data_IF_000811109494
#
_entry.id   IF_000811109494
#
_cell.length_a   1.000
_cell.length_b   1.000
_cell.length_c   1.000
_cell.angle_alpha   90.00
_cell.angle_beta   90.00
_cell.angle_gamma   90.00
#
_symmetry.space_group_name_H-M   'P 1'
#
loop_
_entity.id
_entity.type
_entity.pdbx_description
1 polymer ?
#
# COMPACT_ATOMS: atom_id res chain seq x y z
N UNK A 1 72.59 -35.96 -106.96
CA UNK A 1 72.68 -37.32 -106.75
C UNK A 1 72.46 -37.67 -105.21
N UNK A 2 71.84 -38.81 -105.01
CA UNK A 2 71.70 -39.09 -103.79
C UNK A 2 72.72 -39.28 -102.83
N UNK A 3 73.29 -38.74 -101.88
CA UNK A 3 74.20 -39.30 -101.29
C UNK A 3 74.06 -40.70 -100.09
N UNK A 4 75.30 -41.75 -100.29
CA UNK A 4 74.96 -42.92 -100.27
C UNK A 4 74.41 -43.56 -98.47
N UNK A 5 74.52 -42.57 -97.73
CA UNK A 5 74.01 -42.46 -96.55
C UNK A 5 72.43 -42.54 -96.36
N UNK A 6 71.99 -41.39 -97.62
CA UNK A 6 70.85 -41.16 -97.63
C UNK A 6 69.95 -42.82 -98.07
N UNK A 7 70.60 -43.50 -99.27
CA UNK A 7 70.30 -44.76 -99.18
C UNK A 7 70.46 -45.70 -97.95
N UNK A 8 70.99 -45.65 -97.41
CA UNK A 8 70.72 -46.88 -96.22
C UNK A 8 69.88 -46.10 -95.70
N UNK A 9 69.78 -45.58 -95.20
CA UNK A 9 68.78 -44.69 -94.09
C UNK A 9 67.36 -45.04 -94.57
N UNK A 10 66.75 -45.05 -95.63
CA UNK A 10 66.07 -45.50 -96.22
C UNK A 10 65.62 -47.15 -96.44
N UNK A 11 66.77 -47.58 -96.88
CA UNK A 11 66.64 -49.04 -97.28
C UNK A 11 66.57 -49.80 -95.44
N UNK A 12 67.58 -49.50 -94.50
CA UNK A 12 66.73 -49.76 -93.46
C UNK A 12 65.64 -49.24 -92.61
N UNK A 13 64.75 -48.30 -93.29
CA UNK A 13 63.54 -47.49 -92.68
C UNK A 13 62.65 -48.62 -93.64
N UNK A 14 62.69 -49.29 -94.85
CA UNK A 14 61.64 -50.14 -95.15
C UNK A 14 61.78 -51.69 -94.90
N UNK A 15 63.15 -51.85 -93.87
CA UNK A 15 63.24 -53.25 -93.89
C UNK A 15 62.58 -53.15 -91.97
N UNK A 16 62.55 -52.44 -92.02
CA UNK A 16 61.57 -52.12 -90.81
C UNK A 16 59.92 -52.21 -90.44
N UNK A 17 59.26 -51.53 -91.79
CA UNK A 17 58.48 -51.42 -92.69
C UNK A 17 57.47 -52.78 -92.88
N UNK A 18 59.19 -53.59 -93.82
CA UNK A 18 58.06 -55.02 -93.81
C UNK A 18 57.98 -55.79 -93.14
N UNK A 19 58.40 -55.95 -92.20
CA UNK A 19 58.41 -56.98 -90.88
C UNK A 19 57.13 -56.96 -90.31
N UNK A 20 55.99 -55.88 -90.69
CA UNK A 20 54.51 -55.51 -90.36
C UNK A 20 53.33 -56.55 -90.53
N UNK A 21 53.93 -57.51 -91.01
CA UNK A 21 53.15 -58.33 -91.92
C UNK A 21 52.82 -60.07 -90.87
N UNK A 22 52.10 -60.15 -90.17
CA UNK A 22 51.63 -61.39 -89.65
C UNK A 22 51.95 -61.79 -88.33
N UNK A 23 50.48 -62.13 -87.21
CA UNK A 23 50.42 -62.77 -86.12
C UNK A 23 50.87 -62.70 -84.69
N UNK A 24 50.27 -61.78 -83.84
CA UNK A 24 49.78 -62.24 -82.91
C UNK A 24 50.15 -62.84 -81.25
N UNK A 25 49.44 -61.65 -80.40
CA UNK A 25 48.67 -61.90 -78.89
C UNK A 25 50.36 -61.63 -78.47
N UNK A 26 50.03 -60.49 -77.72
CA UNK A 26 49.32 -59.92 -76.34
C UNK A 26 49.94 -59.13 -75.40
N UNK A 27 48.71 -57.87 -75.32
CA UNK A 27 49.18 -56.55 -74.58
C UNK A 27 49.07 -56.66 -73.17
N UNK A 28 50.25 -56.67 -72.14
CA UNK A 28 49.98 -56.42 -70.96
C UNK A 28 50.22 -55.05 -70.20
N UNK A 29 49.45 -53.93 -70.52
CA UNK A 29 49.94 -52.76 -70.01
C UNK A 29 50.41 -53.20 -68.30
N UNK A 30 50.77 -51.58 -68.23
CA UNK A 30 51.79 -51.16 -66.95
C UNK A 30 51.08 -51.16 -65.47
N UNK A 31 51.13 -52.15 -65.02
CA UNK A 31 50.75 -52.55 -63.56
C UNK A 31 50.78 -50.91 -63.10
N UNK A 32 49.44 -50.13 -62.99
CA UNK A 32 49.06 -48.98 -62.46
C UNK A 32 49.18 -49.15 -61.09
N UNK A 33 49.97 -47.88 -60.72
CA UNK A 33 49.78 -47.24 -59.35
C UNK A 33 48.11 -47.32 -58.82
N UNK A 34 47.79 -48.24 -57.99
CA UNK A 34 46.36 -48.32 -57.64
C UNK A 34 46.77 -46.96 -56.83
N UNK A 35 45.20 -45.93 -57.16
CA UNK A 35 45.58 -44.94 -56.06
C UNK A 35 44.78 -45.71 -54.77
N UNK A 36 45.44 -45.70 -53.69
CA UNK A 36 44.97 -45.66 -52.55
C UNK A 36 44.25 -44.56 -52.24
N UNK A 37 42.84 -45.08 -52.32
CA UNK A 37 41.66 -43.90 -51.87
C UNK A 37 41.78 -44.08 -50.00
N UNK A 38 42.36 -42.51 -50.13
CA UNK A 38 42.62 -41.63 -48.54
C UNK A 38 41.34 -41.37 -48.10
N UNK A 39 40.31 -41.42 -48.41
CA UNK A 39 39.02 -41.02 -47.80
C UNK A 39 38.53 -41.51 -46.73
N UNK A 40 39.11 -42.98 -46.20
CA UNK A 40 38.55 -43.15 -44.94
C UNK A 40 39.30 -42.95 -44.23
N UNK A 41 40.00 -42.33 -43.78
CA UNK A 41 40.22 -41.37 -42.50
C UNK A 41 39.77 -39.84 -42.34
N UNK A 42 38.99 -39.40 -43.69
CA UNK A 42 38.30 -38.16 -43.53
C UNK A 42 36.49 -38.36 -43.32
N UNK A 43 36.05 -39.85 -43.45
CA UNK A 43 35.36 -39.90 -43.44
C UNK A 43 34.91 -40.31 -41.58
N UNK A 44 36.23 -40.82 -41.46
CA UNK A 44 36.00 -41.19 -39.54
C UNK A 44 36.32 -39.73 -39.16
N UNK A 45 37.00 -38.59 -39.52
CA UNK A 45 36.80 -37.31 -38.94
C UNK A 45 35.82 -36.96 -39.27
N UNK A 46 34.80 -36.67 -40.20
CA UNK A 46 33.26 -36.49 -40.32
C UNK A 46 32.56 -36.91 -39.21
N UNK A 47 32.58 -38.53 -39.18
CA UNK A 47 31.90 -39.18 -38.05
C UNK A 47 32.00 -38.55 -37.01
N UNK A 48 33.28 -39.04 -36.21
CA UNK A 48 33.85 -37.90 -34.81
C UNK A 48 33.23 -36.86 -34.79
N UNK A 49 33.52 -35.72 -35.98
CA UNK A 49 33.07 -34.72 -35.93
C UNK A 49 31.33 -34.47 -35.76
N UNK A 50 30.11 -35.10 -36.34
CA UNK A 50 29.44 -35.40 -36.27
C UNK A 50 28.93 -35.74 -34.84
N UNK A 51 29.34 -36.50 -34.14
CA UNK A 51 28.95 -37.08 -32.64
C UNK A 51 29.26 -36.11 -31.95
N UNK A 52 30.65 -35.29 -32.05
CA UNK A 52 30.83 -34.33 -30.81
C UNK A 52 29.60 -33.13 -31.25
N UNK A 53 29.26 -32.63 -32.41
CA UNK A 53 28.34 -31.87 -32.49
C UNK A 53 27.03 -32.31 -32.17
N UNK A 54 26.65 -33.26 -32.08
CA UNK A 54 25.27 -33.98 -31.71
C UNK A 54 25.38 -34.15 -29.50
N UNK A 55 26.67 -33.89 -29.59
CA UNK A 55 26.90 -34.47 -28.01
C UNK A 55 26.81 -32.70 -27.76
N UNK A 56 27.42 -31.71 -27.95
CA UNK A 56 27.63 -30.40 -27.83
C UNK A 56 25.90 -29.82 -27.94
N UNK A 57 25.11 -30.28 -29.03
CA UNK A 57 24.48 -29.95 -29.02
C UNK A 57 23.11 -30.10 -27.89
N UNK A 58 22.93 -31.51 -27.55
CA UNK A 58 22.16 -32.14 -26.92
C UNK A 58 22.54 -31.46 -25.33
N UNK A 59 24.18 -31.25 -24.80
CA UNK A 59 24.25 -30.32 -23.83
C UNK A 59 24.01 -29.13 -23.44
N UNK A 60 24.23 -28.41 -24.97
CA UNK A 60 23.28 -27.04 -25.36
C UNK A 60 22.08 -26.86 -25.09
N UNK A 61 20.81 -27.60 -25.64
CA UNK A 61 19.86 -27.87 -25.52
C UNK A 61 19.50 -28.32 -23.78
N UNK A 62 19.99 -28.79 -23.19
CA UNK A 62 19.78 -29.32 -22.07
C UNK A 62 20.16 -27.70 -21.03
N UNK A 63 21.31 -26.80 -21.63
CA UNK A 63 21.66 -25.94 -20.68
C UNK A 63 20.44 -25.14 -21.04
N UNK A 64 20.03 -24.08 -22.32
CA UNK A 64 18.93 -24.05 -22.43
C UNK A 64 18.13 -24.12 -22.06
N UNK A 65 17.33 -24.98 -21.84
CA UNK A 65 15.93 -25.19 -21.01
C UNK A 65 16.40 -25.22 -19.93
N UNK A 66 16.93 -25.53 -19.30
CA UNK A 66 17.47 -25.57 -17.73
C UNK A 66 17.51 -23.75 -17.52
N UNK A 67 18.50 -23.03 -18.17
CA UNK A 67 18.16 -21.76 -17.88
C UNK A 67 17.07 -21.27 -18.38
N UNK A 68 16.28 -21.42 -19.15
CA UNK A 68 15.07 -20.97 -19.67
C UNK A 68 13.94 -21.15 -18.40
N UNK A 69 14.12 -22.27 -17.86
CA UNK A 69 12.87 -22.95 -17.02
C UNK A 69 13.39 -22.11 -15.24
N UNK A 70 14.59 -21.62 -14.92
CA UNK A 70 15.15 -20.91 -14.14
C UNK A 70 14.49 -19.49 -14.19
N UNK A 71 14.97 -18.86 -15.22
CA UNK A 71 14.44 -18.06 -15.79
C UNK A 71 12.79 -17.80 -15.22
N UNK A 72 12.43 -18.72 -15.86
CA UNK A 72 10.77 -18.61 -15.56
C UNK A 72 10.25 -18.64 -14.75
N UNK A 73 10.50 -19.41 -13.47
CA UNK A 73 10.87 -19.73 -12.07
C UNK A 73 10.84 -17.95 -11.43
N UNK A 74 12.07 -17.85 -11.63
CA UNK A 74 12.07 -16.29 -11.37
C UNK A 74 11.56 -15.07 -11.86
N UNK A 75 10.83 -15.11 -12.94
CA UNK A 75 9.94 -14.21 -13.04
C UNK A 75 8.48 -14.24 -12.51
N UNK A 76 8.09 -15.53 -12.99
CA UNK A 76 6.71 -15.88 -11.70
C UNK A 76 6.93 -15.46 -10.29
N UNK A 77 8.09 -15.85 -9.54
CA UNK A 77 8.11 -15.51 -8.37
C UNK A 77 8.21 -13.64 -8.46
N UNK A 78 9.21 -13.34 -9.02
CA UNK A 78 8.90 -11.64 -8.72
C UNK A 78 7.42 -11.09 -9.26
N UNK A 79 7.19 -11.63 -10.73
CA UNK A 79 6.02 -11.02 -10.48
C UNK A 79 4.82 -11.04 -9.59
N UNK A 80 4.48 -12.48 -8.69
CA UNK A 80 3.85 -12.38 -7.76
C UNK A 80 4.27 -11.80 -6.72
N UNK A 81 5.66 -11.75 -6.00
CA UNK A 81 5.79 -10.57 -4.94
C UNK A 81 5.56 -8.98 -5.28
N UNK A 82 6.02 -9.01 -6.29
CA UNK A 82 5.46 -7.63 -6.97
C UNK A 82 3.81 -7.37 -6.70
N UNK A 83 3.20 -8.16 -7.11
CA UNK A 83 2.12 -7.90 -6.72
C UNK A 83 1.04 -7.78 -5.24
N UNK A 84 2.34 -9.10 -4.26
CA UNK A 84 1.73 -8.91 -3.74
C UNK A 84 1.69 -7.50 -2.50
N UNK A 85 3.18 -7.04 -2.52
CA UNK A 85 3.49 -6.04 -2.08
C UNK A 85 3.00 -4.82 -2.68
N UNK A 86 2.28 -4.82 -3.90
CA UNK A 86 1.43 -3.36 -4.57
C UNK A 86 0.31 -3.61 -3.75
N UNK A 87 -0.22 -5.01 -3.30
CA UNK A 87 -1.60 -5.14 -2.77
C UNK A 87 -1.17 -4.75 -1.45
N UNK A 88 -0.30 -5.05 -0.32
CA UNK A 88 0.28 -4.27 0.79
C UNK A 88 0.13 -3.22 1.04
N UNK A 89 0.78 -2.48 -0.06
CA UNK A 89 1.12 -1.11 -0.22
C UNK A 89 -0.11 -0.58 0.15
N UNK A 90 -1.54 -0.73 -0.86
CA UNK A 90 -2.49 -0.27 -1.07
C UNK A 90 -3.41 -0.48 0.09
N UNK A 91 -2.91 -1.50 0.83
CA UNK A 91 -4.01 -1.58 2.15
C UNK A 91 -3.30 -0.91 3.43
N UNK A 92 -2.10 -0.64 3.41
CA UNK A 92 -1.65 -0.07 4.08
C UNK A 92 -1.84 1.41 4.01
N UNK A 93 -1.78 2.15 3.07
CA UNK A 93 -2.10 3.25 2.26
C UNK A 93 -4.12 3.53 2.94
N UNK A 94 -4.52 2.58 2.76
CA UNK A 94 -5.73 2.45 3.24
C UNK A 94 -6.21 2.96 5.15
N UNK A 95 -5.32 1.79 5.20
CA UNK A 95 -5.45 1.61 6.73
C UNK A 95 -4.71 3.13 7.23
N UNK A 96 -3.81 3.45 6.94
CA UNK A 96 -3.27 4.80 7.21
C UNK A 96 -4.26 6.14 7.71
N UNK A 97 -5.05 6.34 6.15
CA UNK A 97 -6.01 7.24 5.99
C UNK A 97 -6.79 7.01 6.92
N UNK A 98 -7.55 5.86 7.14
CA UNK A 98 -8.31 5.19 8.17
C UNK A 98 -7.94 5.78 9.46
N UNK A 99 -7.38 5.47 10.04
CA UNK A 99 -6.44 5.79 10.97
C UNK A 99 -6.35 6.91 11.10
N UNK A 100 -5.68 7.76 10.36
CA UNK A 100 -5.63 9.70 10.42
C UNK A 100 -6.85 10.55 10.46
N UNK A 101 -7.59 9.84 9.63
CA UNK A 101 -9.22 10.08 9.90
C UNK A 101 -9.81 9.89 11.53
N UNK A 102 -9.61 8.87 12.12
CA UNK A 102 -9.88 8.48 13.09
C UNK A 102 -9.13 9.19 14.36
N UNK A 103 -7.97 9.59 14.11
CA UNK A 103 -7.05 10.46 15.05
C UNK A 103 -7.57 11.67 15.14
N UNK A 104 -8.02 12.28 13.58
CA UNK A 104 -8.41 13.75 13.68
C UNK A 104 -9.90 14.01 14.23
N UNK A 105 -10.73 12.85 13.98
CA UNK A 105 -11.62 12.74 14.39
C UNK A 105 -11.79 12.71 16.34
N UNK A 106 -11.38 11.99 17.03
CA UNK A 106 -11.07 11.67 18.36
C UNK A 106 -10.72 13.23 18.80
N UNK A 107 -9.48 13.59 18.07
CA UNK A 107 -9.25 14.97 18.52
C UNK A 107 -10.10 16.26 18.71
N UNK A 108 -11.27 16.38 17.36
CA UNK A 108 -12.36 16.97 17.61
C UNK A 108 -13.06 16.71 18.80
N UNK A 109 -13.65 15.21 19.47
CA UNK A 109 -14.11 15.23 19.85
C UNK A 109 -13.46 15.08 21.05
N UNK A 110 -12.70 15.13 21.75
CA UNK A 110 -12.04 15.70 22.88
C UNK A 110 -11.97 17.24 23.52
N UNK A 111 -11.92 17.88 22.07
CA UNK A 111 -11.79 19.49 21.98
C UNK A 111 -12.93 19.83 22.52
N UNK A 112 -13.89 19.37 21.39
CA UNK A 112 -16.02 19.25 22.03
C UNK A 112 -15.96 19.50 23.58
N UNK A 113 -15.68 17.81 23.83
CA UNK A 113 -15.95 16.86 25.16
C UNK A 113 -15.42 18.29 26.44
N UNK A 114 -13.75 18.39 26.28
CA UNK A 114 -13.05 19.37 27.05
C UNK A 114 -14.15 20.45 26.93
N UNK A 115 -14.23 21.51 26.26
CA UNK A 115 -15.49 22.70 25.87
C UNK A 115 -16.51 22.65 26.25
N UNK A 116 -17.07 21.67 26.78
CA UNK A 116 -18.64 21.36 26.65
C UNK A 116 -18.22 21.34 28.68
N UNK A 117 -17.48 20.19 29.24
CA UNK A 117 -16.92 20.04 30.39
C UNK A 117 -16.76 21.45 31.15
N UNK A 118 -15.99 22.26 30.57
CA UNK A 118 -15.85 23.93 31.03
C UNK A 118 -17.09 24.66 31.19
N UNK A 119 -17.81 24.80 30.35
CA UNK A 119 -18.70 25.40 30.35
C UNK A 119 -20.05 25.13 31.36
N UNK A 120 -20.12 23.55 31.66
CA UNK A 120 -20.91 22.28 32.73
C UNK A 120 -20.29 23.39 34.24
N UNK A 121 -18.77 23.24 34.36
CA UNK A 121 -18.01 23.50 35.49
C UNK A 121 -18.56 24.82 35.76
N UNK A 122 -18.59 25.99 34.82
CA UNK A 122 -19.22 27.09 35.10
C UNK A 122 -20.21 27.51 35.82
N UNK A 123 -21.18 26.80 34.73
CA UNK A 123 -22.68 27.05 35.12
C UNK A 123 -22.73 26.67 36.66
N UNK A 124 -22.01 25.01 36.72
CA UNK A 124 -22.29 24.97 38.06
C UNK A 124 -21.86 25.81 39.47
N UNK A 125 -20.73 26.39 39.07
CA UNK A 125 -20.26 27.26 39.83
C UNK A 125 -21.46 28.61 40.55
N UNK A 126 -21.41 28.96 39.34
CA UNK A 126 -22.47 30.16 39.20
C UNK A 126 -23.88 29.57 40.04
N UNK A 127 -24.63 28.61 39.69
CA UNK A 127 -25.84 28.16 40.26
C UNK A 127 -25.37 27.92 41.65
N UNK A 128 -24.23 27.35 41.92
CA UNK A 128 -24.15 26.96 43.58
C UNK A 128 -24.23 28.44 44.22
N UNK A 129 -23.44 29.44 43.54
CA UNK A 129 -23.22 30.16 44.41
C UNK A 129 -24.48 31.04 44.15
N UNK A 130 -25.39 31.23 42.92
CA UNK A 130 -26.67 31.60 43.13
C UNK A 130 -27.62 30.83 44.39
N UNK A 131 -27.63 29.53 44.48
CA UNK A 131 -28.37 28.91 45.46
C UNK A 131 -27.75 29.13 47.11
N UNK A 132 -26.71 29.24 46.85
CA UNK A 132 -26.38 30.03 48.23
C UNK A 132 -27.19 31.06 48.99
N UNK A 133 -26.28 32.24 47.94
CA UNK A 133 -26.66 33.63 48.41
C UNK A 133 -28.53 33.69 48.38
N UNK A 134 -29.19 32.99 47.95
CA UNK A 134 -31.04 33.10 47.82
C UNK A 134 -31.32 32.58 49.22
N UNK A 135 -30.41 30.90 49.74
CA UNK A 135 -30.54 30.37 50.32
C UNK A 135 -30.36 31.47 51.70
N UNK A 136 -29.02 31.72 52.06
CA UNK A 136 -28.55 33.33 52.68
C UNK A 136 -29.82 34.23 53.07
N UNK A 137 -30.29 34.80 52.12
CA UNK A 137 -31.43 35.66 51.62
C UNK A 137 -32.25 35.16 52.40
N UNK A 138 -33.05 34.31 52.04
CA UNK A 138 -34.28 33.53 52.83
C UNK A 138 -34.01 33.44 54.09
N UNK A 139 -32.98 33.06 54.61
CA UNK A 139 -33.45 32.62 55.99
C UNK A 139 -32.65 34.08 56.97
N UNK A 140 -32.26 35.02 56.54
CA UNK A 140 -32.38 36.45 56.87
C UNK A 140 -33.73 37.14 56.93
N UNK A 141 -34.58 36.60 55.74
CA UNK A 141 -35.70 37.28 55.65
C UNK A 141 -36.77 36.56 56.56
N UNK A 142 -36.83 35.03 56.56
CA UNK A 142 -37.39 34.66 57.69
C UNK A 142 -37.38 34.97 59.55
N UNK A 143 -35.85 35.16 59.38
CA UNK A 143 -35.65 35.88 61.24
C UNK A 143 -36.04 37.28 60.89
N UNK A 144 -35.71 38.21 60.26
CA UNK A 144 -36.69 39.50 60.06
C UNK A 144 -38.12 39.01 60.49
N UNK A 145 -38.97 38.29 59.68
CA UNK A 145 -40.27 38.11 59.55
C UNK A 145 -40.71 37.83 60.96
N UNK A 146 -39.83 36.93 61.81
CA UNK A 146 -40.30 36.59 62.78
C UNK A 146 -40.26 37.68 63.96
N UNK A 147 -39.20 38.48 63.84
CA UNK A 147 -39.20 40.25 64.22
C UNK A 147 -39.90 40.46 64.03
N UNK A 148 -40.36 41.15 63.03
CA UNK A 148 -41.56 41.98 62.47
C UNK A 148 -42.98 41.00 63.49
N UNK A 149 -43.02 40.06 63.07
CA UNK A 149 -44.01 39.59 63.83
C UNK A 149 -44.36 39.48 65.61
N UNK A 150 -43.06 39.20 66.05
CA UNK A 150 -43.04 39.73 67.55
C UNK A 150 -43.27 41.29 67.89
N UNK A 151 -42.69 42.13 67.24
CA UNK A 151 -42.67 43.61 67.50
C UNK A 151 -44.29 44.18 67.47
N UNK A 152 -44.97 43.11 66.30
CA UNK A 152 -46.47 43.14 65.87
C UNK A 152 -47.28 42.88 67.10
N UNK A 153 -47.21 42.18 67.68
CA UNK A 153 -47.62 41.01 69.08
C UNK A 153 -47.28 42.35 69.86
N UNK A 154 -46.51 42.86 70.56
CA UNK A 154 -45.73 43.62 71.57
C UNK A 154 -46.96 44.98 71.24
N UNK A 155 -46.83 45.30 70.00
CA UNK A 155 -47.59 47.12 69.32
C UNK A 155 -49.28 46.49 70.11
N UNK A 156 -49.84 45.12 69.61
CA UNK A 156 -50.75 44.73 70.41
C UNK A 156 -51.79 44.67 71.33
N UNK A 157 -50.11 44.59 72.11
CA UNK A 157 -50.31 43.92 73.32
C UNK A 157 -50.77 45.28 74.44
N UNK A 158 -49.81 46.24 74.07
CA UNK A 158 -49.65 47.84 74.63
C UNK A 158 -51.14 48.70 74.09
N UNK A 159 -51.58 48.53 72.71
CA UNK A 159 -52.36 48.98 72.39
C UNK A 159 -53.92 48.47 73.33
N UNK A 160 -53.90 47.26 73.42
CA UNK A 160 -54.66 46.25 74.66
C UNK A 160 -54.75 46.45 75.91
N UNK A 161 -53.59 47.05 76.56
CA UNK A 161 -53.46 47.45 77.61
C UNK A 161 -54.66 48.07 78.02
N UNK A 162 -55.08 47.90 79.57
CA UNK A 162 -55.67 48.83 80.24
C UNK A 162 -55.65 50.29 80.42
N UNK A 163 -54.19 50.95 80.19
CA UNK A 163 -53.35 51.73 80.51
C UNK A 163 -53.89 52.55 78.79
N UNK A 164 -53.96 52.60 77.69
CA UNK A 164 -54.05 52.95 76.69
C UNK A 164 -55.29 52.57 76.27
N UNK A 165 -55.92 51.01 76.10
CA UNK A 165 -57.84 51.11 75.87
C UNK A 165 -58.13 52.12 76.30
N UNK A 166 -59.26 52.88 75.38
CA UNK A 166 -60.27 53.37 76.16
C UNK A 166 -60.01 54.87 75.60
N UNK A 167 -58.29 55.27 75.71
CA UNK A 167 -57.85 56.75 75.39
C UNK A 167 -58.19 57.20 74.06
N UNK A 168 -58.22 56.58 73.18
CA UNK A 168 -58.57 56.67 71.93
C UNK A 168 -60.10 57.21 71.60
N UNK A 169 -61.47 57.10 72.60
CA UNK A 169 -62.05 57.00 72.59
C UNK A 169 -62.27 58.77 73.23
N UNK A 170 -61.41 58.92 74.54
CA UNK A 170 -61.41 60.27 75.07
C UNK A 170 -60.19 61.74 74.11
N UNK A 171 -59.67 60.94 73.37
CA UNK A 171 -58.47 62.03 72.98
C UNK A 171 -58.88 62.00 71.02
N UNK A 172 -59.15 61.23 70.74
CA UNK A 172 -59.30 61.08 69.24
C UNK A 172 -61.14 61.56 68.54
N UNK A 173 -61.04 62.56 67.76
CA UNK A 173 -62.52 62.92 67.47
C UNK A 173 -62.77 61.23 66.58
N UNK A 174 -63.93 61.03 66.98
CA UNK A 174 -64.63 59.77 65.75
C UNK A 174 -64.10 59.81 64.64
N UNK A 175 -63.65 58.69 64.39
CA UNK A 175 -62.76 58.04 63.21
C UNK A 175 -64.02 58.01 61.73
N UNK A 176 -64.33 59.08 61.04
CA UNK A 176 -64.89 59.10 59.65
C UNK A 176 -64.18 58.31 59.11
N UNK A 177 -64.69 56.81 58.61
CA UNK A 177 -64.38 56.26 58.27
C UNK A 177 -65.15 56.20 56.94
N UNK A 178 -64.12 56.86 55.91
CA UNK A 178 -64.36 57.17 54.38
C UNK A 178 -64.05 55.98 53.83
N UNK A 179 -64.69 55.38 52.95
CA UNK A 179 -64.81 54.18 51.94
C UNK A 179 -63.60 54.25 51.10
N UNK A 180 -62.73 53.60 51.74
CA UNK A 180 -61.55 53.01 50.27
C UNK A 180 -62.28 52.36 49.24
N UNK A 181 -62.87 52.30 48.74
CA UNK A 181 -63.61 51.90 47.56
C UNK A 181 -63.25 52.26 46.21
N UNK A 182 -62.38 53.27 46.11
CA UNK A 182 -62.20 53.80 45.15
C UNK A 182 -60.98 53.94 44.75
N UNK A 183 -60.36 52.89 44.86
CA UNK A 183 -58.72 52.48 44.06
C UNK A 183 -58.70 51.13 43.45
N UNK A 184 -58.98 50.77 42.24
CA UNK A 184 -58.80 49.90 41.84
C UNK A 184 -58.51 50.33 40.08
#
# INVERSE_FOLDING_TARGET
LVPAHARRVLDAFLATTETAEDVGLDVSAPEANAYESHSGGIIDMLEKLKDKFEDERSELEKEESNAKHAHEMLSQDLTNSISTSKEDRHDKAQEKAKTAQREADAKGDLQDTVSSRDSDQEYLDDLNAECKSKSDDFEARQTLRAQEIEAIEKAIEIISSGAVSGAADKHLPSLAQVSLIQLR
#
